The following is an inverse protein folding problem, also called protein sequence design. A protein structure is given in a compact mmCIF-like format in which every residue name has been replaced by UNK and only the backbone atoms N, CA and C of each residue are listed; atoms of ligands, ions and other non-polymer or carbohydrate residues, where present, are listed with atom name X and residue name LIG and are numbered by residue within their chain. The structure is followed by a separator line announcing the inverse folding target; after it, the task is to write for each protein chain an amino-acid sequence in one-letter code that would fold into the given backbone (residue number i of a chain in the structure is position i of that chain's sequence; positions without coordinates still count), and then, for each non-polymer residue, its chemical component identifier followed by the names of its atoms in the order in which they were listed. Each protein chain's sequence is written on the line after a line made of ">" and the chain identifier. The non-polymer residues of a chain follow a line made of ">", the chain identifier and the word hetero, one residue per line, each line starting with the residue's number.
data_IF_286416127267
#
_entry.id   IF_286416127267
#
_cell.length_a   1.000
_cell.length_b   1.000
_cell.length_c   1.000
_cell.angle_alpha   90.00
_cell.angle_beta   90.00
_cell.angle_gamma   90.00
#
_symmetry.space_group_name_H-M   'P 1'
#
loop_
_entity.id
_entity.type
_entity.pdbx_description
1 polymer ?
#
# COMPACT_ATOMS: atom_id res chain seq x y z
N UNK A 1 4.43 -7.79 -5.38
CA UNK A 1 3.09 -7.85 -4.30
C UNK A 1 3.18 -6.76 -3.33
N UNK A 2 4.47 -6.62 -2.47
CA UNK A 2 4.50 -5.22 -1.95
C UNK A 2 4.04 -4.06 -1.80
N UNK A 3 4.08 -3.78 -3.09
CA UNK A 3 3.60 -2.57 -3.85
C UNK A 3 2.03 -1.99 -3.48
N UNK A 4 0.92 -3.62 -4.05
CA UNK A 4 -0.25 -2.86 -3.95
C UNK A 4 -0.79 -3.13 -2.72
N UNK A 5 -0.27 -3.69 -1.56
CA UNK A 5 -0.79 -3.43 -0.20
C UNK A 5 -0.32 -2.09 0.58
N UNK A 6 0.94 -1.84 0.19
CA UNK A 6 1.53 -0.10 0.86
C UNK A 6 0.58 0.99 0.34
N UNK A 7 -0.11 0.27 -1.07
CA UNK A 7 -0.77 1.48 -2.07
C UNK A 7 -2.36 1.51 -0.73
N UNK A 8 -2.72 1.41 0.10
CA UNK A 8 -4.07 1.55 1.26
C UNK A 8 -4.00 2.45 1.78
N UNK A 9 -2.44 2.98 2.56
CA UNK A 9 -2.15 3.52 3.00
C UNK A 9 -2.52 5.50 3.14
N UNK A 10 -3.69 5.60 3.99
CA UNK A 10 -3.88 7.66 4.23
C UNK A 10 -2.48 8.09 4.63
N UNK A 11 -2.26 9.19 3.74
CA UNK A 11 -1.46 10.18 4.19
C UNK A 11 -1.31 11.01 5.59
N UNK A 12 -2.73 10.42 6.38
CA UNK A 12 -2.24 11.27 7.53
C UNK A 12 -2.44 9.98 9.06
N UNK A 13 -1.58 9.34 8.31
CA UNK A 13 -1.65 7.61 9.00
C UNK A 13 -2.22 6.99 10.02
N UNK A 14 -3.93 7.66 9.79
CA UNK A 14 -5.46 7.17 10.29
C UNK A 14 -5.44 5.85 10.26
N UNK A 15 -4.64 4.49 9.19
CA UNK A 15 -4.69 3.21 9.30
C UNK A 15 -4.12 2.70 10.21
N UNK A 16 -2.91 3.80 10.74
CA UNK A 16 -1.86 3.14 12.13
C UNK A 16 -2.52 3.66 13.48
N UNK A 17 -2.91 4.46 13.35
CA UNK A 17 -3.37 5.31 14.75
C UNK A 17 -4.87 4.95 15.10
N UNK A 18 -6.06 5.07 14.03
CA UNK A 18 -7.73 5.39 14.44
C UNK A 18 -7.92 6.84 13.95
N UNK A 19 -9.21 6.92 12.58
CA UNK A 19 -9.90 7.96 12.79
C UNK A 19 -10.24 9.08 13.76
N UNK A 20 -11.06 8.13 14.97
CA UNK A 20 -11.13 9.05 15.78
C UNK A 20 -10.39 8.85 17.25
N UNK A 21 -10.74 9.59 18.30
CA UNK A 21 -9.91 10.03 19.54
C UNK A 21 -10.19 8.60 20.46
N UNK A 22 -11.39 8.25 20.36
CA UNK A 22 -11.54 6.80 21.09
C UNK A 22 -10.43 5.51 20.40
N UNK A 23 -10.46 5.04 19.21
CA UNK A 23 -9.55 4.19 18.81
C UNK A 23 -8.54 4.71 18.99
N UNK A 24 -7.48 5.75 19.03
CA UNK A 24 -6.40 6.18 18.96
C UNK A 24 -6.03 6.09 20.59
N UNK A 25 -6.46 6.41 21.40
CA UNK A 25 -6.60 6.21 22.91
C UNK A 25 -6.74 5.15 23.70
N UNK A 26 -7.60 4.35 22.96
CA UNK A 26 -7.52 2.86 23.17
C UNK A 26 -6.31 1.91 22.72
N UNK A 27 -5.77 2.68 21.74
CA UNK A 27 -4.48 1.42 20.79
C UNK A 27 -2.85 2.08 21.67
N UNK A 28 -3.44 2.92 22.65
CA UNK A 28 -2.07 3.78 23.30
C UNK A 28 -1.38 2.69 24.49
N UNK A 29 -0.77 2.34 24.73
CA UNK A 29 0.04 2.01 25.85
C UNK A 29 0.03 2.69 27.00
N UNK A 30 -0.02 4.00 26.94
CA UNK A 30 0.09 4.90 28.26
C UNK A 30 1.29 5.57 28.50
N UNK A 31 2.76 4.66 28.17
CA UNK A 31 4.23 4.30 28.59
C UNK A 31 4.78 4.65 27.39
N UNK A 32 5.54 5.99 27.71
CA UNK A 32 6.73 6.25 26.41
C UNK A 32 6.53 6.20 25.11
N UNK A 33 5.52 6.62 25.28
CA UNK A 33 4.56 7.33 23.74
C UNK A 33 4.11 5.87 22.57
N UNK A 34 4.28 4.75 23.44
CA UNK A 34 4.20 3.90 22.37
C UNK A 34 2.69 3.01 22.38
N UNK A 35 2.11 2.39 21.22
CA UNK A 35 1.11 1.58 20.89
C UNK A 35 1.15 0.09 21.73
N UNK A 36 -0.16 -0.08 21.88
CA UNK A 36 0.00 -1.46 22.47
C UNK A 36 0.05 -2.71 21.83
N UNK A 37 0.98 -3.52 22.00
CA UNK A 37 1.60 -5.07 21.46
C UNK A 37 1.52 -5.58 22.22
N UNK A 38 1.70 -7.20 21.65
CA UNK A 38 2.03 -8.39 22.21
C UNK A 38 2.78 -8.67 21.70
N UNK A 39 3.57 -9.79 22.56
CA UNK A 39 4.88 -10.69 21.94
C UNK A 39 4.29 -12.07 21.80
N UNK A 40 4.15 -12.68 20.31
CA UNK A 40 3.94 -14.08 19.82
C UNK A 40 5.26 -14.47 19.20
N UNK A 41 5.95 -15.96 19.75
CA UNK A 41 6.90 -16.50 19.03
C UNK A 41 8.21 -15.19 19.04
N UNK A 42 8.30 -14.62 20.05
CA UNK A 42 9.30 -13.45 19.74
C UNK A 42 9.42 -12.54 18.39
N UNK A 43 8.03 -12.75 18.25
CA UNK A 43 7.84 -11.01 17.63
C UNK A 43 6.89 -10.51 17.77
N UNK A 44 6.83 -9.16 17.70
CA UNK A 44 6.06 -8.12 18.23
C UNK A 44 5.19 -7.73 17.27
N UNK A 45 3.42 -8.26 17.78
CA UNK A 45 2.06 -7.81 17.11
C UNK A 45 1.09 -7.06 17.60
N UNK A 46 0.73 -6.14 16.58
CA UNK A 46 -0.70 -5.74 17.55
C UNK A 46 -1.85 -6.72 18.00
N UNK A 47 -2.63 -6.41 19.35
CA UNK A 47 -3.46 -7.24 20.59
C UNK A 47 -4.03 -7.40 19.64
N UNK A 48 -5.09 -8.49 20.40
CA UNK A 48 -6.08 -9.07 20.38
C UNK A 48 -7.32 -7.69 20.40
N UNK A 49 -8.44 -7.79 19.64
CA UNK A 49 -9.77 -7.49 20.01
C UNK A 49 -10.24 -7.27 21.59
N UNK A 50 -9.80 -9.25 21.92
CA UNK A 50 -10.54 -9.85 23.15
C UNK A 50 -9.34 -9.15 24.38
N UNK A 51 -8.13 -8.67 24.12
CA UNK A 51 -7.53 -8.08 24.97
C UNK A 51 -7.80 -6.40 24.83
N UNK A 52 -8.87 -6.00 24.39
CA UNK A 52 -9.40 -4.77 24.44
C UNK A 52 -10.26 -4.41 24.09
N UNK A 53 -11.58 -4.93 25.32
CA UNK A 53 -12.38 -4.82 25.15
C UNK A 53 -13.48 -3.34 25.19
N UNK A 54 -12.22 -2.54 25.95
CA UNK A 54 -13.18 -0.86 25.66
C UNK A 54 -12.91 -0.69 23.97
N UNK A 55 -12.98 -1.38 22.68
CA UNK A 55 -12.71 -1.59 21.60
C UNK A 55 -13.51 -1.91 20.51
N UNK A 56 -14.40 -2.84 21.18
CA UNK A 56 -14.84 -4.00 20.44
C UNK A 56 -16.74 -3.53 20.79
N UNK A 57 -17.32 -2.49 21.71
CA UNK A 57 -18.31 -2.01 22.65
C UNK A 57 -18.95 -0.96 21.53
N UNK A 58 -18.20 -0.12 21.00
CA UNK A 58 -18.55 0.92 20.38
C UNK A 58 -18.64 1.03 18.82
N UNK A 59 -18.27 0.18 18.20
CA UNK A 59 -18.22 0.55 16.54
C UNK A 59 -18.88 -0.60 15.67
N UNK A 60 -20.04 -0.22 15.75
CA UNK A 60 -21.20 -1.27 14.98
C UNK A 60 -20.74 -0.65 13.33
N UNK A 61 -20.11 -1.11 12.69
CA UNK A 61 -20.03 -0.99 11.17
C UNK A 61 -19.66 -2.46 10.13
N UNK A 62 -20.76 -3.27 9.86
CA UNK A 62 -20.87 -3.36 8.46
C UNK A 62 -20.45 -5.00 8.83
N UNK A 63 -21.37 -5.88 9.07
CA UNK A 63 -21.34 -7.27 8.54
C UNK A 63 -20.88 -7.66 7.93
N UNK A 64 -19.89 -8.23 7.65
CA UNK A 64 -19.41 -9.48 7.34
C UNK A 64 -19.27 -10.08 8.49
N UNK A 65 -20.16 -10.69 9.23
CA UNK A 65 -19.76 -12.26 10.16
C UNK A 65 -19.06 -12.92 9.18
N UNK A 66 -17.73 -13.40 9.83
CA UNK A 66 -16.81 -14.53 9.73
C UNK A 66 -17.75 -15.71 10.13
N UNK A 67 -18.51 -16.12 8.59
CA UNK A 67 -19.11 -17.50 9.02
C UNK A 67 -17.93 -18.33 8.54
N UNK A 68 -17.64 -19.10 10.02
CA UNK A 68 -17.17 -20.55 9.97
C UNK A 68 -15.46 -19.97 9.87
N UNK A 69 -14.74 -19.73 11.30
CA UNK A 69 -13.65 -20.62 11.57
C UNK A 69 -14.07 -21.30 12.83
N UNK A 70 -14.29 -22.50 12.53
CA UNK A 70 -14.21 -23.36 14.33
C UNK A 70 -13.30 -23.30 14.49
N UNK A 71 -12.55 -22.64 15.96
CA UNK A 71 -11.37 -22.07 16.78
C UNK A 71 -10.40 -21.23 16.15
N UNK A 72 -11.36 -19.54 15.65
CA UNK A 72 -10.48 -18.84 14.93
C UNK A 72 -9.51 -17.83 15.83
N UNK A 73 -8.49 -17.54 15.90
CA UNK A 73 -7.49 -16.20 16.42
C UNK A 73 -8.51 -15.06 16.06
N UNK A 74 -8.71 -14.58 16.81
CA UNK A 74 -9.38 -13.40 17.57
C UNK A 74 -8.67 -12.37 16.89
N UNK A 75 -9.82 -11.41 15.72
CA UNK A 75 -9.09 -10.42 15.20
C UNK A 75 -8.31 -9.16 15.93
N UNK A 76 -7.82 -8.74 15.09
CA UNK A 76 -6.43 -7.86 16.32
C UNK A 76 -6.79 -6.09 16.01
N UNK A 77 -6.43 -5.97 16.92
CA UNK A 77 -6.71 -3.97 16.87
C UNK A 77 -6.07 -2.99 15.96
N UNK A 78 -6.81 -2.59 15.28
CA UNK A 78 -5.81 -2.38 14.12
C UNK A 78 -6.47 -0.35 13.71
N UNK A 79 -5.63 0.29 13.46
CA UNK A 79 -6.16 1.95 13.49
C UNK A 79 -7.63 2.31 12.16
N UNK A 80 -7.51 0.91 11.37
CA UNK A 80 -8.65 0.44 10.61
C UNK A 80 -8.54 -0.89 10.53
N UNK A 81 -10.31 -1.29 10.84
CA UNK A 81 -10.57 -2.68 10.96
C UNK A 81 -10.30 -3.36 9.20
N UNK A 82 -10.05 -3.14 8.75
CA UNK A 82 -10.30 -3.71 7.53
C UNK A 82 -8.61 -4.22 7.16
N UNK A 83 -7.79 -3.31 7.71
CA UNK A 83 -6.31 -4.05 8.15
C UNK A 83 -5.75 -5.70 8.73
N UNK A 84 -7.22 -5.46 10.03
CA UNK A 84 -6.91 -6.89 10.24
C UNK A 84 -7.71 -8.14 9.36
N UNK A 85 -8.55 -7.46 8.08
CA UNK A 85 -9.22 -8.72 7.82
C UNK A 85 -8.51 -9.44 6.68
N UNK A 86 -7.16 -9.22 6.48
CA UNK A 86 -6.24 -9.90 5.40
C UNK A 86 -4.87 -9.84 5.92
N UNK A 87 -4.19 -11.28 5.99
CA UNK A 87 -2.86 -11.65 6.21
C UNK A 87 -1.80 -10.52 5.49
N UNK A 88 -2.83 -9.82 4.37
CA UNK A 88 -1.99 -8.84 3.10
C UNK A 88 -1.47 -7.84 3.85
N UNK A 89 -2.18 -6.67 4.00
CA UNK A 89 -2.80 -5.80 5.07
C UNK A 89 -2.25 -5.63 6.66
N UNK A 90 -2.55 -6.82 7.08
CA UNK A 90 -1.96 -7.16 8.55
C UNK A 90 0.06 -6.47 8.64
N UNK A 91 0.19 -7.26 7.92
CA UNK A 91 2.03 -7.39 7.20
C UNK A 91 2.29 -5.66 7.43
N UNK A 92 1.60 -4.55 6.68
CA UNK A 92 1.72 -3.03 6.67
C UNK A 92 1.22 -2.58 8.35
N UNK A 93 -0.12 -3.11 8.31
CA UNK A 93 0.11 -2.58 9.35
C UNK A 93 0.54 -2.46 10.92
N UNK A 94 1.20 -3.78 10.72
CA UNK A 94 2.09 -4.38 11.94
C UNK A 94 3.90 -3.46 11.34
N UNK A 95 4.16 -3.93 10.37
CA UNK A 95 5.15 -3.07 10.27
C UNK A 95 5.63 -1.21 10.53
N UNK A 96 4.36 -0.61 10.51
CA UNK A 96 4.30 0.32 11.16
C UNK A 96 3.95 0.73 12.17
N UNK A 97 3.17 -0.61 12.78
CA UNK A 97 3.27 -0.49 14.56
C UNK A 97 4.51 -0.64 15.49
N UNK A 98 5.51 -1.23 14.41
CA UNK A 98 6.63 -1.45 15.15
C UNK A 98 7.80 -0.11 14.78
N UNK A 99 7.30 0.21 13.69
CA UNK A 99 7.63 1.49 13.22
C UNK A 99 7.80 2.51 14.37
N UNK A 100 6.10 2.95 14.74
CA UNK A 100 6.11 3.53 15.50
C UNK A 100 6.71 3.64 16.93
N UNK A 101 6.91 2.23 17.80
CA UNK A 101 7.75 2.17 19.14
C UNK A 101 9.02 2.18 19.12
N UNK A 102 9.49 1.84 17.47
CA UNK A 102 11.02 1.87 17.76
C UNK A 102 11.34 3.43 17.53
N UNK A 103 10.45 4.03 16.67
CA UNK A 103 10.58 5.81 17.19
C UNK A 103 10.59 6.78 18.28
N UNK A 104 9.33 5.98 19.00
CA UNK A 104 8.92 6.66 20.55
C UNK A 104 10.47 6.17 21.65
N UNK A 105 10.35 4.90 21.15
CA UNK A 105 12.30 4.52 21.95
C UNK A 105 13.82 5.54 21.84
N UNK A 106 13.48 5.60 20.15
CA UNK A 106 14.63 6.78 19.87
C UNK A 106 14.43 8.44 20.57
N UNK A 107 13.01 8.90 20.32
CA UNK A 107 13.12 9.88 20.66
C UNK A 107 12.71 10.09 22.71
N UNK A 108 12.35 8.76 23.20
CA UNK A 108 12.81 8.76 24.48
C UNK A 108 14.14 8.99 24.91
N UNK A 109 15.16 8.17 23.74
CA UNK A 109 16.19 8.57 24.41
C UNK A 109 17.12 9.78 24.18
N UNK A 110 16.62 10.31 23.49
CA UNK A 110 16.90 11.81 22.86
C UNK A 110 16.04 13.10 24.35
N UNK A 111 14.73 12.62 24.43
CA UNK A 111 14.74 13.34 25.24
C UNK A 111 13.46 13.10 26.68
N UNK A 112 14.45 12.25 27.77
CA UNK A 112 14.39 11.61 28.76
C UNK A 112 12.90 12.38 29.08
N UNK A 113 12.99 13.54 29.36
CA UNK A 113 12.09 14.65 30.08
C UNK A 113 10.65 14.48 29.19
N UNK A 114 10.34 14.05 28.36
CA UNK A 114 9.57 14.27 27.64
C UNK A 114 7.85 13.26 28.12
N UNK A 115 7.04 13.50 28.20
CA UNK A 115 5.69 12.77 28.34
C UNK A 115 5.35 11.94 27.74
N UNK A 116 4.64 10.80 28.06
CA UNK A 116 3.92 9.72 27.03
C UNK A 116 2.98 10.75 26.22
N UNK A 117 2.36 11.28 25.87
CA UNK A 117 1.71 12.39 25.33
C UNK A 117 2.99 13.11 23.64
N UNK A 118 3.48 13.99 24.74
CA UNK A 118 4.59 14.41 23.58
C UNK A 118 5.58 13.44 22.90
N UNK A 119 5.50 11.91 23.45
CA UNK A 119 6.36 10.93 22.39
C UNK A 119 5.70 10.26 21.47
N UNK A 120 3.94 10.53 21.68
CA UNK A 120 3.33 9.63 20.98
C UNK A 120 2.82 11.21 19.57
N UNK A 121 2.63 12.03 20.22
CA UNK A 121 2.63 13.14 19.41
C UNK A 121 3.63 13.19 18.49
N UNK A 122 4.51 13.09 18.53
CA UNK A 122 6.15 13.52 18.63
C UNK A 122 6.39 12.47 16.87
N UNK A 123 6.25 11.16 17.32
CA UNK A 123 6.56 9.88 16.93
C UNK A 123 5.70 9.65 16.19
N UNK A 124 4.16 10.08 15.53
CA UNK A 124 3.08 10.39 14.55
C UNK A 124 3.38 10.95 13.61
N UNK A 125 3.84 12.48 13.76
CA UNK A 125 4.59 13.15 12.70
C UNK A 125 5.86 12.92 12.15
N UNK A 126 6.62 12.09 12.61
CA UNK A 126 7.62 11.46 12.16
C UNK A 126 7.55 10.48 11.15
N UNK A 127 6.59 9.71 11.81
CA UNK A 127 5.85 8.09 11.16
C UNK A 127 5.10 8.68 9.91
N UNK A 128 4.48 9.70 9.99
CA UNK A 128 3.66 10.20 8.85
C UNK A 128 4.68 10.65 8.00
N UNK A 129 6.02 11.70 8.12
CA UNK A 129 6.69 12.25 7.22
C UNK A 129 7.77 10.92 6.45
N UNK A 130 7.52 9.87 7.13
CA UNK A 130 8.24 8.98 6.66
C UNK A 130 6.79 8.39 5.51
N UNK A 131 5.70 7.94 6.06
CA UNK A 131 5.23 7.30 5.25
C UNK A 131 5.08 8.38 3.80
N UNK A 132 5.16 9.67 3.79
CA UNK A 132 5.09 10.99 2.44
C UNK A 132 6.28 10.40 1.85
N UNK A 133 7.08 10.52 2.21
CA UNK A 133 8.69 10.03 1.80
C UNK A 133 8.91 8.83 1.28
N UNK A 134 8.46 7.97 1.42
CA UNK A 134 8.64 6.68 1.09
C UNK A 134 7.46 6.37 0.15
N UNK A 135 6.29 6.87 0.21
CA UNK A 135 5.23 6.67 -1.05
C UNK A 135 5.53 7.67 -2.59
N UNK A 136 6.20 8.62 -2.00
CA UNK A 136 6.89 9.47 -3.39
C UNK A 136 8.30 9.05 -3.84
N UNK A 137 9.27 8.61 -3.12
CA UNK A 137 10.14 8.36 -3.46
C UNK A 137 10.56 7.04 -4.07
N UNK A 138 9.74 5.96 -3.24
CA UNK A 138 9.77 4.86 -3.44
C UNK A 138 8.65 3.91 -4.23
N UNK A 139 7.53 4.42 -3.77
CA UNK A 139 6.29 3.93 -4.29
C UNK A 139 5.90 4.66 -5.89
N UNK A 140 5.75 6.09 -5.80
CA UNK A 140 5.60 6.56 -6.86
C UNK A 140 6.47 5.98 -8.07
N UNK A 141 7.86 6.46 -7.96
CA UNK A 141 9.32 6.01 -8.69
C UNK A 141 8.89 5.04 -9.52
N UNK A 142 8.55 3.60 -8.59
CA UNK A 142 8.27 2.16 -9.19
C UNK A 142 7.02 2.26 -10.08
N UNK A 143 5.89 3.25 -9.61
CA UNK A 143 4.32 3.15 -10.41
C UNK A 143 5.02 3.96 -11.50
N UNK A 144 5.30 5.20 -11.63
CA UNK A 144 5.73 5.84 -12.94
C UNK A 144 6.68 5.11 -14.11
N UNK A 145 7.88 4.67 -13.23
CA UNK A 145 9.04 4.56 -14.31
C UNK A 145 9.38 5.44 -14.87
N UNK A 146 9.48 6.33 -14.34
CA UNK A 146 10.48 7.59 -14.45
C UNK A 146 11.97 7.21 -14.22
N UNK A 147 12.99 8.01 -15.36
CA UNK A 147 14.17 7.74 -15.62
C UNK A 147 14.70 9.20 -14.86
N UNK A 148 14.15 10.23 -13.81
CA UNK A 148 13.97 11.67 -13.15
C UNK A 148 13.32 10.70 -11.66
N UNK A 149 14.71 11.03 -10.85
CA UNK A 149 14.58 10.29 -9.40
C UNK A 149 13.49 11.32 -8.72
N UNK A 150 11.94 11.00 -8.21
CA UNK A 150 11.59 11.84 -7.79
C UNK A 150 11.90 11.75 -6.19
N UNK A 151 12.33 13.55 -5.66
CA UNK A 151 12.48 14.05 -4.06
C UNK A 151 11.70 14.55 -3.49
N UNK A 152 11.19 14.07 -2.11
CA UNK A 152 10.33 14.96 -1.04
C UNK A 152 10.81 15.72 -0.54
N UNK A 153 10.53 16.70 -1.41
CA UNK A 153 11.24 18.29 -1.13
C UNK A 153 9.82 19.33 -0.88
N UNK A 154 9.29 19.44 0.19
CA UNK A 154 8.07 20.57 0.76
C UNK A 154 8.64 22.07 0.29
N UNK A 155 10.01 21.61 0.68
CA UNK A 155 10.38 23.48 0.64
C UNK A 155 10.49 24.09 -0.40
N UNK A 156 10.30 22.96 -1.52
CA UNK A 156 9.93 23.49 -2.95
C UNK A 156 8.72 24.89 -2.99
N UNK A 157 7.74 24.15 -2.09
CA UNK A 157 6.53 25.03 -2.11
C UNK A 157 6.47 26.54 -1.18
N UNK A 158 7.60 26.67 -1.20
CA UNK A 158 7.36 27.55 -0.27
C UNK A 158 7.41 29.12 -1.30
N UNK A 159 6.62 30.32 -0.80
CA UNK A 159 6.53 31.33 -1.57
C UNK A 159 6.11 30.81 -3.05
N UNK A 160 4.89 30.12 -2.92
CA UNK A 160 3.71 29.44 -4.05
C UNK A 160 2.68 29.26 -3.27
N UNK A 161 1.95 30.01 -4.21
CA UNK A 161 0.36 29.92 -3.85
C UNK A 161 -0.54 28.59 -3.69
N UNK A 162 0.54 27.69 -2.91
CA UNK A 162 -0.46 26.05 -2.52
C UNK A 162 -0.95 26.04 -1.38
N UNK A 163 -2.40 25.38 -1.50
CA UNK A 163 -2.76 25.07 -0.12
C UNK A 163 -2.26 24.04 0.38
N UNK A 164 -2.53 24.05 1.70
CA UNK A 164 -2.23 22.93 2.87
C UNK A 164 -3.65 21.94 3.10
N UNK A 165 -4.24 21.15 2.36
CA UNK A 165 -5.33 20.51 2.64
C UNK A 165 -5.61 19.91 1.59
N UNK A 166 -5.99 18.75 1.77
CA UNK A 166 -6.49 17.32 0.78
C UNK A 166 -8.24 16.80 1.07
N UNK A 167 -8.78 16.90 0.28
CA UNK A 167 -9.71 15.70 -0.44
C UNK A 167 -9.89 14.37 -1.01
N UNK A 168 -9.80 13.51 -0.26
CA UNK A 168 -9.94 11.97 -1.31
C UNK A 168 -10.66 12.22 -2.41
N UNK A 169 -11.05 12.02 -3.45
CA UNK A 169 -11.89 12.09 -4.51
C UNK A 169 -12.54 10.79 -4.61
N UNK A 170 -14.05 10.88 -5.08
CA UNK A 170 -14.34 9.38 -5.20
C UNK A 170 -14.14 8.55 -6.28
N UNK A 171 -13.62 9.03 -7.28
CA UNK A 171 -12.84 8.40 -8.44
C UNK A 171 -11.63 7.93 -8.04
N UNK A 172 -10.64 8.97 -7.14
CA UNK A 172 -9.35 8.24 -6.27
C UNK A 172 -9.77 6.78 -6.36
N UNK A 173 -11.26 6.54 -4.92
CA UNK A 173 -11.49 5.68 -4.15
C UNK A 173 -11.32 4.52 -5.29
N UNK A 174 -12.42 4.55 -6.07
CA UNK A 174 -12.90 3.72 -7.14
C UNK A 174 -11.57 3.08 -7.94
N UNK A 175 -10.39 4.22 -8.39
CA UNK A 175 -9.85 3.51 -9.03
C UNK A 175 -8.12 2.91 -8.62
N UNK A 176 -8.58 3.15 -7.56
CA UNK A 176 -7.14 2.69 -6.72
C UNK A 176 -7.64 1.01 -6.26
N UNK A 177 -8.78 0.14 -6.88
CA UNK A 177 -9.06 -0.92 -6.50
C UNK A 177 -8.40 -1.39 -7.78
N UNK A 178 -7.03 -2.19 -7.39
CA UNK A 178 -5.64 -2.73 -8.40
C UNK A 178 -6.17 -4.31 -8.28
N UNK A 179 -7.93 -4.77 -8.29
CA UNK A 179 -7.83 -6.40 -8.50
C UNK A 179 -7.17 -7.06 -9.18
N UNK A 180 -7.03 -6.25 -10.32
CA UNK A 180 -6.13 -7.04 -11.59
C UNK A 180 -4.87 -7.61 -11.04
N UNK A 181 -4.18 -6.71 -10.54
CA UNK A 181 -3.02 -6.90 -10.08
C UNK A 181 -2.24 -8.21 -9.16
N UNK A 182 -4.02 -8.73 -8.38
CA UNK A 182 -3.51 -9.90 -7.00
C UNK A 182 -3.56 -11.19 -8.26
N UNK A 183 -2.47 -11.54 -7.70
CA UNK A 183 -2.65 -13.31 -8.26
C UNK A 183 -3.24 -14.21 -8.15
N UNK A 184 -3.42 -15.25 -8.85
CA UNK A 184 -5.08 -16.31 -8.10
C UNK A 184 -4.40 -16.63 -7.38
N UNK A 185 -3.16 -17.03 -6.72
CA UNK A 185 -2.89 -17.65 -5.85
C UNK A 185 -1.22 -17.28 -5.42
N UNK A 186 -0.68 -17.26 -4.02
CA UNK A 186 0.45 -17.36 -3.20
C UNK A 186 1.15 -18.02 -2.40
N UNK A 187 2.43 -18.49 -2.81
CA UNK A 187 3.06 -19.52 -2.11
C UNK A 187 3.69 -18.76 -0.92
N UNK A 188 3.29 -18.76 0.42
CA UNK A 188 4.06 -18.68 1.43
C UNK A 188 4.80 -19.74 1.98
N UNK A 189 6.02 -19.68 2.16
CA UNK A 189 7.00 -20.62 2.39
C UNK A 189 6.95 -22.13 1.92
N UNK A 190 6.58 -22.74 2.47
CA UNK A 190 5.75 -24.14 1.46
C UNK A 190 4.28 -24.42 1.42
N UNK A 191 3.57 -23.19 1.50
CA UNK A 191 2.45 -23.75 1.68
C UNK A 191 1.77 -22.78 0.42
N UNK A 192 0.76 -23.41 -0.61
CA UNK A 192 -0.12 -22.47 -1.60
C UNK A 192 -1.13 -22.15 -1.33
N UNK A 193 -1.64 -20.84 -1.28
CA UNK A 193 -2.91 -20.36 -0.33
C UNK A 193 -3.54 -19.36 -1.97
N UNK A 194 -4.77 -20.07 -1.70
CA UNK A 194 -5.75 -19.30 -3.15
C UNK A 194 -5.47 -17.94 -2.79
N UNK A 195 -5.92 -16.64 -3.72
CA UNK A 195 -6.07 -15.43 -2.88
C UNK A 195 -6.95 -14.78 -2.56
N UNK A 196 -7.82 -15.82 -2.91
CA UNK A 196 -9.32 -15.04 -2.41
C UNK A 196 -9.67 -16.08 -1.11
N UNK A 197 -9.44 -17.16 -0.52
CA UNK A 197 -9.20 -17.66 0.40
C UNK A 197 -8.32 -16.37 1.51
N UNK A 198 -7.40 -16.32 1.07
CA UNK A 198 -6.36 -15.36 1.58
C UNK A 198 -7.03 -14.24 2.01
N UNK A 199 -7.93 -13.61 1.56
CA UNK A 199 -8.48 -12.23 1.37
C UNK A 199 -9.73 -12.21 2.46
N UNK A 200 -10.05 -13.65 2.35
CA UNK A 200 -11.22 -13.71 3.52
C UNK A 200 -10.90 -14.40 4.91
N UNK A 201 -9.30 -14.95 5.14
CA UNK A 201 -8.83 -15.46 6.49
C UNK A 201 -8.62 -13.92 6.96
N UNK A 202 -7.94 -14.93 8.53
CA UNK A 202 -7.74 -14.10 9.46
C UNK A 202 -6.15 -13.89 9.36
N UNK A 203 -5.39 -13.24 10.52
CA UNK A 203 -4.24 -12.65 10.62
C UNK A 203 -3.05 -14.24 11.14
N UNK A 204 -3.81 -15.19 11.52
CA UNK A 204 -2.88 -16.74 12.01
C UNK A 204 -2.06 -16.74 10.90
N UNK A 205 -2.13 -17.00 9.29
CA UNK A 205 -1.28 -17.16 8.31
C UNK A 205 0.13 -16.52 8.44
N UNK A 206 -0.23 -15.21 8.87
CA UNK A 206 1.18 -14.32 9.18
C UNK A 206 1.77 -14.94 10.42
N UNK A 207 1.16 -15.64 11.80
CA UNK A 207 1.58 -15.57 12.43
C UNK A 207 2.31 -17.04 12.76
N UNK A 208 1.90 -18.11 11.97
CA UNK A 208 1.89 -19.51 11.50
C UNK A 208 3.31 -19.42 10.50
N UNK A 209 3.40 -18.40 9.83
CA UNK A 209 4.64 -18.60 8.62
C UNK A 209 5.69 -17.11 9.12
N UNK A 210 5.90 -16.76 10.42
CA UNK A 210 6.64 -15.49 10.75
C UNK A 210 6.03 -14.58 10.12
N UNK A 211 6.23 -12.90 10.51
CA UNK A 211 6.39 -12.31 10.15
C UNK A 211 7.44 -11.86 8.59
N UNK A 212 8.73 -12.04 9.15
CA UNK A 212 9.98 -12.33 7.77
C UNK A 212 9.76 -12.79 7.07
N UNK A 213 8.87 -14.46 6.79
CA UNK A 213 8.81 -15.28 5.57
C UNK A 213 7.10 -15.04 4.73
N UNK A 214 6.50 -13.99 5.68
CA UNK A 214 5.61 -13.54 5.01
C UNK A 214 5.78 -12.06 4.00
N UNK A 215 7.14 -11.65 4.30
CA UNK A 215 7.47 -10.33 3.51
C UNK A 215 8.39 -10.99 2.60
N UNK A 216 8.98 -11.97 2.92
CA UNK A 216 10.14 -12.44 1.86
C UNK A 216 9.22 -12.86 0.80
N UNK A 217 7.71 -13.76 0.84
CA UNK A 217 7.06 -13.87 0.14
C UNK A 217 6.62 -13.01 -0.66
N UNK A 218 6.24 -11.81 -0.11
CA UNK A 218 5.45 -10.31 -0.76
C UNK A 218 6.19 -9.71 -1.94
N UNK A 219 7.88 -9.79 -1.17
CA UNK A 219 8.92 -9.56 -2.04
C UNK A 219 8.96 -9.86 -3.61
N UNK A 220 8.94 -11.58 -3.27
CA UNK A 220 9.41 -12.31 -4.51
C UNK A 220 8.22 -12.66 -5.69
N UNK A 221 7.16 -12.74 -4.92
CA UNK A 221 5.75 -12.82 -5.85
C UNK A 221 5.53 -11.52 -6.37
N UNK A 222 5.16 -12.07 -7.93
CA UNK A 222 4.82 -10.98 -8.96
C UNK A 222 3.57 -10.64 -8.96
N UNK A 223 3.46 -9.15 -9.42
CA UNK A 223 2.20 -8.60 -9.06
C UNK A 223 1.31 -8.79 -11.03
N UNK A 224 -0.02 -9.14 -10.94
CA UNK A 224 -0.95 -9.04 -12.48
C UNK A 224 -0.83 -7.68 -12.73
N UNK A 225 -1.00 -7.64 -14.03
CA UNK A 225 -0.84 -6.32 -14.89
C UNK A 225 -2.11 -5.35 -14.41
N UNK A 226 -2.27 -4.24 -14.56
CA UNK A 226 -3.61 -3.64 -14.60
C UNK A 226 -4.43 -3.53 -15.73
N UNK A 227 -5.18 -4.22 -16.52
CA UNK A 227 -5.21 -4.33 -17.66
C UNK A 227 -6.82 -5.68 -17.39
N UNK A 228 -7.79 -5.19 -18.79
CA UNK A 228 -8.46 -5.98 -19.38
C UNK A 228 -8.15 -7.63 -18.66
N UNK A 229 -9.35 -8.27 -19.01
CA UNK A 229 -9.16 -9.88 -19.06
C UNK A 229 -7.86 -10.39 -18.03
N UNK A 230 -7.66 -9.53 -16.55
CA UNK A 230 -6.57 -10.04 -15.63
C UNK A 230 -7.07 -10.39 -14.24
N UNK A 231 -8.72 -10.22 -14.72
CA UNK A 231 -9.26 -10.05 -13.06
C UNK A 231 -9.46 -11.93 -12.44
N UNK A 232 -8.36 -12.15 -11.21
CA UNK A 232 -8.73 -13.35 -11.05
C UNK A 232 -9.92 -13.88 -10.10
N UNK A 233 -10.54 -15.37 -11.21
CA UNK A 233 -11.84 -15.45 -10.92
C UNK A 233 -12.95 -15.18 -9.58
N UNK A 234 -12.43 -14.97 -8.26
CA UNK A 234 -13.17 -14.78 -7.35
C UNK A 234 -13.13 -13.44 -7.37
N UNK A 235 -12.46 -12.58 -7.77
CA UNK A 235 -12.67 -10.80 -7.50
C UNK A 235 -13.83 -10.47 -8.21
N UNK A 236 -14.11 -11.15 -9.81
CA UNK A 236 -15.15 -10.38 -10.74
C UNK A 236 -16.40 -9.93 -10.33
N UNK A 237 -16.53 -10.62 -9.29
CA UNK A 237 -17.53 -9.72 -8.69
C UNK A 237 -17.87 -8.14 -7.92
N UNK A 238 -16.40 -8.17 -7.54
CA UNK A 238 -16.15 -7.21 -6.91
C UNK A 238 -16.15 -5.77 -7.81
N UNK A 239 -15.29 -6.73 -9.49
CA UNK A 239 -15.15 -5.47 -10.59
C UNK A 239 -16.81 -4.95 -10.90
N UNK A 240 -17.77 -5.84 -11.08
CA UNK A 240 -18.88 -5.47 -10.89
C UNK A 240 -19.68 -4.53 -10.32
N UNK A 241 -19.32 -4.18 -9.21
CA UNK A 241 -20.24 -3.50 -7.87
C UNK A 241 -19.07 -2.33 -8.08
N UNK A 242 -17.74 -2.44 -8.38
CA UNK A 242 -17.00 -0.66 -8.46
C UNK A 242 -17.83 -0.22 -9.89
N UNK A 243 -18.33 -0.92 -10.52
CA UNK A 243 -18.83 -0.57 -12.31
C UNK A 243 -20.37 0.09 -11.63
N UNK A 244 -20.81 -0.45 -11.30
CA UNK A 244 -22.20 -0.72 -10.62
C UNK A 244 -22.35 0.49 -9.82
N UNK A 245 -21.28 0.71 -8.52
CA UNK A 245 -21.11 2.00 -7.97
C UNK A 245 -20.55 3.32 -8.09
N UNK A 246 -19.43 3.44 -9.29
CA UNK A 246 -19.18 4.56 -10.11
C UNK A 246 -20.46 4.92 -11.01
N UNK A 247 -21.62 4.76 -11.44
CA UNK A 247 -22.97 4.73 -12.35
C UNK A 247 -23.89 4.96 -10.95
N UNK A 248 -24.26 4.68 -9.89
CA UNK A 248 -25.30 5.21 -8.67
C UNK A 248 -24.41 6.71 -8.50
N UNK A 249 -23.15 6.37 -8.47
CA UNK A 249 -22.03 8.17 -8.56
C UNK A 249 -22.22 9.17 -10.11
N UNK A 250 -22.72 8.65 -10.72
CA UNK A 250 -23.11 9.03 -11.52
C UNK A 250 -21.71 9.94 -12.51
N UNK A 251 -20.61 9.09 -12.40
CA UNK A 251 -19.49 9.59 -13.08
C UNK A 251 -19.19 9.92 -14.28
N UNK A 252 -19.11 10.89 -14.75
CA UNK A 252 -18.69 11.23 -16.18
C UNK A 252 -17.57 9.79 -16.87
N UNK A 253 -18.23 9.90 -18.38
CA UNK A 253 -17.08 9.21 -19.11
C UNK A 253 -15.89 9.22 -19.40
N UNK A 254 -14.89 8.37 -19.35
CA UNK A 254 -13.59 8.20 -19.45
C UNK A 254 -12.91 9.65 -20.47
N UNK A 255 -13.46 10.15 -21.73
CA UNK A 255 -12.73 10.83 -22.21
C UNK A 255 -13.56 12.44 -21.79
N UNK A 256 -14.26 12.64 -21.00
CA UNK A 256 -14.53 13.83 -20.11
C UNK A 256 -13.36 13.57 -19.07
N UNK A 257 -13.12 12.69 -18.70
CA UNK A 257 -11.63 12.27 -17.44
C UNK A 257 -10.58 12.63 -18.46
N UNK A 258 -10.35 12.14 -19.15
CA UNK A 258 -9.30 12.22 -20.17
C UNK A 258 -9.22 14.04 -20.82
N UNK A 259 -10.05 14.87 -21.03
CA UNK A 259 -10.04 16.18 -21.17
C UNK A 259 -9.61 16.48 -20.15
N UNK A 260 -10.53 16.65 -18.78
CA UNK A 260 -10.07 17.14 -17.77
C UNK A 260 -8.71 16.83 -17.53
N UNK A 261 -7.87 16.34 -17.80
CA UNK A 261 -6.68 15.54 -17.41
C UNK A 261 -5.58 16.32 -18.45
N UNK A 262 -6.41 16.94 -19.24
CA UNK A 262 -5.32 17.52 -20.46
C UNK A 262 -4.68 16.56 -21.38
N UNK A 263 -5.52 15.19 -21.44
CA UNK A 263 -5.12 14.22 -22.60
C UNK A 263 -6.12 13.81 -23.74
N UNK A 264 -5.80 13.95 -25.20
CA UNK A 264 -6.67 13.81 -25.92
C UNK A 264 -7.41 12.66 -25.90
N UNK A 265 -8.68 12.65 -26.23
CA UNK A 265 -9.78 11.83 -25.87
C UNK A 265 -9.38 10.80 -27.36
N UNK A 266 -9.60 9.25 -27.00
CA UNK A 266 -9.94 8.78 -27.50
C UNK A 266 -11.32 8.67 -29.07
N UNK A 267 -10.95 8.89 -30.55
CA UNK A 267 -11.83 9.00 -31.58
C UNK A 267 -12.36 7.47 -31.45
N UNK A 268 -12.21 6.45 -31.17
CA UNK A 268 -12.57 4.85 -31.90
C UNK A 268 -12.57 3.82 -30.38
N UNK A 269 -12.93 2.78 -30.32
CA UNK A 269 -12.42 1.30 -29.03
C UNK A 269 -11.12 1.05 -29.85
N UNK A 270 -11.04 0.87 -31.23
CA UNK A 270 -9.87 0.38 -32.10
C UNK A 270 -8.32 1.52 -31.67
N UNK A 271 -8.26 2.34 -31.16
CA UNK A 271 -7.57 3.28 -30.79
C UNK A 271 -7.21 3.23 -29.13
N UNK A 272 -8.79 3.09 -28.43
CA UNK A 272 -7.82 2.37 -27.16
C UNK A 272 -7.53 1.06 -26.83
N UNK A 273 -7.97 0.34 -27.24
CA UNK A 273 -7.52 -1.27 -26.88
C UNK A 273 -6.58 -1.97 -28.26
N UNK A 274 -6.46 -1.28 -29.18
CA UNK A 274 -5.82 -1.58 -29.80
C UNK A 274 -5.86 -3.63 -30.42
N UNK A 275 -7.21 -3.82 -30.16
CA UNK A 275 -7.76 -5.24 -30.30
C UNK A 275 -8.89 -5.25 -31.41
N UNK A 276 -8.96 -5.46 -32.46
CA UNK A 276 -10.07 -5.26 -33.29
C UNK A 276 -11.46 -5.95 -32.88
N UNK A 277 -11.23 -7.17 -32.35
CA UNK A 277 -12.38 -8.31 -32.08
C UNK A 277 -12.75 -7.82 -31.16
N UNK A 278 -12.41 -7.36 -29.96
CA UNK A 278 -12.73 -6.32 -28.78
C UNK A 278 -13.11 -5.00 -28.95
N UNK A 279 -12.58 -4.18 -29.49
CA UNK A 279 -13.15 -3.12 -29.99
C UNK A 279 -14.53 -3.13 -30.68
N UNK A 280 -14.83 -4.05 -31.48
CA UNK A 280 -15.85 -4.27 -32.19
C UNK A 280 -16.76 -4.62 -31.25
N UNK A 281 -16.54 -5.17 -30.22
CA UNK A 281 -17.75 -6.29 -28.70
C UNK A 281 -17.87 -4.51 -28.19
N UNK A 282 -17.17 -3.80 -27.91
CA UNK A 282 -17.25 -2.53 -27.12
C UNK A 282 -18.08 -1.47 -27.59
N UNK A 283 -17.73 -1.22 -29.16
CA UNK A 283 -18.92 -0.79 -29.78
C UNK A 283 -20.05 -1.32 -30.01
N UNK A 284 -20.43 -2.83 -29.78
CA UNK A 284 -21.83 -2.96 -29.70
C UNK A 284 -22.91 -2.78 -28.47
N UNK A 285 -21.65 -2.44 -27.16
CA UNK A 285 -22.17 -2.39 -25.88
C UNK A 285 -22.39 -0.89 -25.61
N UNK A 286 -21.22 -0.54 -25.90
CA UNK A 286 -21.46 1.33 -26.08
C UNK A 286 -21.89 1.99 -26.58
N UNK A 287 -22.40 1.63 -28.27
CA UNK A 287 -22.45 2.66 -29.10
C UNK A 287 -21.32 3.66 -29.35
N UNK A 288 -20.68 4.24 -28.86
CA UNK A 288 -19.90 5.63 -28.81
C UNK A 288 -18.95 5.72 -27.75
N UNK A 289 -17.81 5.86 -28.48
CA UNK A 289 -16.48 5.95 -27.39
C UNK A 289 -16.63 6.95 -26.36
N UNK A 290 -17.35 7.63 -26.25
CA UNK A 290 -17.92 9.23 -25.13
C UNK A 290 -18.60 8.74 -24.64
N UNK A 291 -19.61 7.68 -24.61
CA UNK A 291 -20.70 6.74 -23.44
C UNK A 291 -19.62 5.63 -22.61
N UNK A 292 -18.02 5.51 -23.21
CA UNK A 292 -17.78 4.51 -21.87
C UNK A 292 -17.30 5.20 -20.89
N UNK A 293 -17.04 4.27 -19.48
CA UNK A 293 -17.36 4.26 -18.56
C UNK A 293 -15.99 4.87 -17.68
N UNK A 294 -15.61 5.54 -16.80
CA UNK A 294 -14.38 5.63 -16.24
C UNK A 294 -13.97 4.37 -16.13
N UNK A 295 -14.21 3.43 -14.83
CA UNK A 295 -13.46 2.46 -14.62
C UNK A 295 -12.93 1.43 -15.45
N UNK A 296 -13.94 0.56 -16.28
CA UNK A 296 -13.81 -0.02 -17.76
C UNK A 296 -12.81 0.74 -18.48
N UNK A 297 -12.34 2.05 -19.24
CA UNK A 297 -11.47 2.77 -19.69
C UNK A 297 -10.64 2.56 -19.39
N UNK A 298 -10.18 2.53 -18.37
CA UNK A 298 -8.58 2.48 -17.21
C UNK A 298 -8.17 1.14 -17.17
N UNK A 299 -9.46 0.09 -17.39
CA UNK A 299 -8.26 -1.15 -17.47
C UNK A 299 -8.37 -1.71 -19.25
N UNK A 300 -9.38 -0.69 -19.94
CA UNK A 300 -9.23 -1.24 -21.37
C UNK A 300 -8.00 -0.55 -22.65
N UNK A 301 -7.50 0.84 -21.45
CA UNK A 301 -6.66 1.23 -22.71
C UNK A 301 -5.51 0.56 -22.16
N UNK A 302 -5.20 0.77 -23.29
CA UNK A 302 -3.86 0.01 -23.79
C UNK A 302 -2.40 0.45 -22.96
N UNK A 303 -1.59 -0.34 -22.25
CA UNK A 303 -0.66 -0.08 -21.31
C UNK A 303 0.52 0.63 -22.46
N UNK A 304 1.40 1.83 -21.60
CA UNK A 304 2.29 2.65 -22.40
C UNK A 304 3.80 1.67 -21.60
N UNK A 305 4.86 2.58 -21.44
CA UNK A 305 6.12 2.01 -20.83
C UNK A 305 5.82 2.17 -19.24
N UNK A 306 4.84 2.37 -18.52
CA UNK A 306 4.54 2.51 -17.01
C UNK A 306 4.21 1.57 -17.01
N UNK A 307 4.01 0.97 -15.66
CA UNK A 307 3.27 -0.22 -14.69
C UNK A 307 1.27 0.23 -15.52
N UNK A 308 1.51 1.07 -14.81
CA UNK A 308 -0.36 1.83 -14.90
C UNK A 308 -0.57 2.47 -16.64
N UNK A 309 -1.97 1.79 -17.03
CA UNK A 309 -2.10 2.82 -18.04
C UNK A 309 -2.04 4.13 -18.46
N UNK A 310 -1.65 5.33 -19.53
CA UNK A 310 -1.67 6.43 -19.46
C UNK A 310 -2.49 6.95 -18.65
N UNK A 311 -3.86 7.07 -18.68
CA UNK A 311 -4.85 7.61 -17.95
C UNK A 311 -4.99 7.76 -16.72
N UNK A 312 -4.66 5.91 -16.44
CA UNK A 312 -4.62 5.77 -14.67
C UNK A 312 -2.87 6.51 -14.45
N UNK A 313 -2.23 6.85 -14.89
CA UNK A 313 -0.86 6.89 -14.41
C UNK A 313 -1.05 8.58 -14.12
N UNK A 314 -1.93 9.44 -15.14
CA UNK A 314 -2.20 10.83 -15.07
C UNK A 314 -3.24 11.06 -13.63
N UNK A 315 -4.22 10.38 -13.87
CA UNK A 315 -5.22 10.28 -12.61
C UNK A 315 -4.65 10.17 -11.48
N UNK A 316 -4.35 8.79 -10.99
CA UNK A 316 -3.47 8.48 -9.68
C UNK A 316 -2.01 9.52 -9.18
N UNK A 317 -1.27 10.07 -10.65
CA UNK A 317 -0.20 10.95 -9.63
C UNK A 317 -0.66 12.25 -9.53
N UNK A 318 -1.97 12.62 -10.20
CA UNK A 318 -2.24 14.18 -9.69
C UNK A 318 -2.95 13.76 -8.29
N UNK A 319 -3.50 12.51 -8.11
CA UNK A 319 -3.97 12.51 -6.84
C UNK A 319 -3.77 11.87 -5.68
N UNK A 320 -2.15 11.59 -5.49
CA UNK A 320 -0.81 10.89 -4.54
C UNK A 320 -0.09 11.85 -4.57
N UNK A 321 0.24 12.67 -5.69
CA UNK A 321 1.04 13.78 -5.69
C UNK A 321 0.44 15.10 -5.13
N UNK A 322 -0.45 15.24 -5.30
CA UNK A 322 -1.12 16.38 -4.19
C UNK A 322 -1.84 16.10 -2.95
N UNK A 323 -2.04 14.71 -2.23
CA UNK A 323 -2.45 14.42 -1.47
C UNK A 323 -0.71 14.60 -0.10
N UNK A 324 0.18 14.09 -0.78
CA UNK A 324 1.64 14.38 -0.43
C UNK A 324 2.03 15.39 -0.19
N UNK A 325 2.06 16.29 -0.82
CA UNK A 325 2.48 18.06 -1.10
C UNK A 325 1.72 18.65 -0.24
N UNK A 326 0.11 18.17 -0.08
CA UNK A 326 -0.76 19.56 0.36
C UNK A 326 -0.98 18.91 2.19
N UNK A 327 -0.04 18.02 2.65
CA UNK A 327 -0.11 17.45 3.84
C UNK A 327 0.52 18.54 4.66
N UNK A 328 -0.65 19.07 5.78
CA UNK A 328 0.15 20.10 6.78
C UNK A 328 1.91 19.91 7.42
N UNK A 329 2.03 18.86 7.22
CA UNK A 329 3.64 18.55 7.90
C UNK A 329 4.50 18.99 6.92
N UNK A 330 4.13 19.52 5.71
CA UNK A 330 5.36 19.59 4.87
C UNK A 330 5.18 21.42 4.65
N UNK A 331 4.40 21.78 5.27
CA UNK A 331 4.11 23.28 5.11
C UNK A 331 5.40 23.79 5.83
N UNK A 332 5.48 25.56 5.38
CA UNK A 332 6.76 26.08 5.84
C UNK A 332 6.86 26.49 7.38
N UNK A 333 5.31 26.24 8.44
CA UNK A 333 5.70 26.38 9.89
C UNK A 333 6.10 25.51 10.33
N UNK A 334 5.42 23.52 9.86
CA UNK A 334 5.94 22.68 10.51
C UNK A 334 7.17 21.89 9.58
N UNK A 335 7.56 21.90 8.93
CA UNK A 335 8.66 21.42 8.16
C UNK A 335 9.82 21.83 8.54
N UNK A 336 10.26 21.63 9.97
CA UNK A 336 11.30 21.96 11.03
C UNK A 336 11.91 21.07 11.74
N UNK A 337 12.74 20.81 12.31
CA UNK A 337 13.43 19.97 13.22
C UNK A 337 12.94 19.75 14.43
N UNK A 338 12.05 20.73 14.55
CA UNK A 338 11.30 21.08 16.15
C UNK A 338 10.28 20.39 16.11
N UNK A 339 9.51 20.46 15.21
CA UNK A 339 8.11 19.47 14.76
C UNK A 339 8.70 18.10 15.40
N UNK A 340 9.71 17.64 14.59
CA UNK A 340 10.21 16.28 14.61
C UNK A 340 10.67 15.43 16.19
N UNK A 341 11.01 16.32 16.77
CA UNK A 341 11.59 16.42 18.35
C UNK A 341 13.25 16.32 17.84
N UNK A 342 13.82 17.14 17.26
CA UNK A 342 15.21 17.79 16.68
C UNK A 342 15.54 17.13 16.01
N UNK A 343 16.86 17.05 15.32
CA UNK A 343 17.78 16.41 14.19
C UNK A 343 17.53 15.27 14.27
N UNK A 344 17.63 14.60 14.81
CA UNK A 344 16.84 13.34 15.51
C UNK A 344 15.98 12.62 14.53
N UNK A 345 15.03 13.25 14.71
CA UNK A 345 13.34 12.62 14.03
C UNK A 345 13.51 13.48 12.70
N UNK A 346 14.06 14.70 12.37
CA UNK A 346 14.15 14.98 11.22
C UNK A 346 15.14 14.24 10.27
N UNK A 347 15.98 13.55 10.79
CA UNK A 347 16.65 12.71 9.90
C UNK A 347 16.20 11.40 9.66
N UNK A 348 15.48 10.64 10.79
CA UNK A 348 14.47 9.65 10.54
C UNK A 348 13.50 9.97 9.17
N UNK A 349 13.07 10.95 9.20
CA UNK A 349 12.28 11.16 8.22
C UNK A 349 12.90 11.58 6.60
N UNK A 350 14.06 12.23 6.45
CA UNK A 350 14.62 12.12 5.15
C UNK A 350 15.53 11.40 5.16
N UNK A 351 15.47 9.75 6.39
CA UNK A 351 16.43 8.77 5.42
C UNK A 351 15.46 7.54 5.46
N UNK A 352 14.21 7.96 5.35
CA UNK A 352 13.09 6.80 5.25
C UNK A 352 13.33 6.14 3.95
N UNK A 353 13.21 5.30 3.70
CA UNK A 353 13.02 4.09 2.66
C UNK A 353 12.07 2.65 2.84
N UNK A 354 11.36 2.68 2.08
CA UNK A 354 10.72 1.27 2.05
C UNK A 354 11.63 -0.13 2.86
N UNK A 355 13.09 0.07 2.31
CA UNK A 355 13.87 -0.77 2.83
C UNK A 355 14.29 -0.57 4.62
N UNK A 356 14.48 0.36 4.53
CA UNK A 356 14.90 0.70 6.18
C UNK A 356 13.62 0.33 6.68
N UNK A 357 12.53 0.80 6.38
CA UNK A 357 11.31 0.74 7.05
C UNK A 357 11.05 -0.97 7.71
N UNK A 358 11.35 -1.94 6.53
CA UNK A 358 10.96 -3.48 6.81
C UNK A 358 12.27 -3.69 7.46
N UNK A 359 13.89 -3.35 7.04
CA UNK A 359 14.90 -3.93 7.90
C UNK A 359 15.21 -3.46 8.85
N UNK A 360 14.53 -2.39 9.67
CA UNK A 360 14.80 -2.07 11.19
C UNK A 360 13.73 -2.61 11.65
N UNK A 361 12.51 -3.20 11.29
CA UNK A 361 11.14 -3.42 12.07
C UNK A 361 11.13 -5.27 11.52
N UNK A 362 12.16 -5.77 11.31
CA UNK A 362 12.05 -7.11 10.74
C UNK A 362 13.11 -7.72 11.88
N UNK A 363 13.00 -9.09 12.11
CA UNK A 363 13.94 -9.51 13.41
C UNK A 363 15.28 -10.28 12.32
N UNK A 364 14.75 -10.59 11.20
CA UNK A 364 16.01 -10.45 10.40
C UNK A 364 16.91 -9.44 9.61
N UNK A 365 16.81 -8.52 10.05
CA UNK A 365 17.15 -7.05 9.58
C UNK A 365 17.33 -7.22 8.34
N UNK A 366 16.66 -7.90 7.37
CA UNK A 366 17.00 -8.12 6.06
C UNK A 366 18.20 -8.54 5.28
N UNK A 367 19.21 -9.54 6.78
CA UNK A 367 20.19 -9.63 6.34
C UNK A 367 20.47 -10.63 4.42
N UNK A 368 19.05 -11.33 4.49
CA UNK A 368 18.47 -12.21 3.47
C UNK A 368 17.99 -11.67 2.14
N UNK A 369 17.78 -10.56 2.30
CA UNK A 369 16.59 -10.36 1.99
C UNK A 369 16.55 -8.68 1.37
N UNK A 370 16.57 -8.48 0.08
CA UNK A 370 16.41 -7.09 -0.67
C UNK A 370 14.75 -6.62 -0.69
N UNK A 371 14.71 -5.89 0.29
CA UNK A 371 13.27 -4.92 -0.25
C UNK A 371 12.97 -3.94 -0.86
N UNK A 372 12.40 -4.58 -2.04
CA UNK A 372 11.92 -4.00 -2.89
C UNK A 372 10.45 -3.95 -3.64
N UNK A 373 10.22 -2.86 -4.29
CA UNK A 373 8.65 -3.05 -5.18
C UNK A 373 9.28 -3.91 -6.28
N UNK A 374 10.39 -3.98 -6.79
CA UNK A 374 10.55 -4.97 -7.62
C UNK A 374 10.77 -5.98 -7.40
N UNK A 375 10.46 -7.01 -8.01
CA UNK A 375 11.01 -8.72 -7.97
C UNK A 375 12.48 -8.82 -8.42
N UNK A 376 13.51 -9.15 -7.39
CA UNK A 376 14.71 -9.34 -7.72
C UNK A 376 14.54 -10.91 -9.26
N UNK A 377 15.28 -10.44 -9.65
CA UNK A 377 15.66 -11.16 -11.22
C UNK A 377 16.97 -12.55 -10.47
N UNK A 378 15.76 -13.59 -10.40
CA UNK A 378 16.77 -14.72 -10.30
C UNK A 378 18.07 -14.10 -11.13
N UNK A 379 19.32 -14.47 -10.21
CA UNK A 379 20.62 -15.09 -10.95
C UNK A 379 20.20 -16.34 -11.88
N UNK A 380 20.21 -16.37 -13.01
CA UNK A 380 19.65 -17.20 -13.70
C UNK A 380 21.54 -17.62 -13.76
N UNK A 381 21.44 -19.00 -12.77
CA UNK A 381 23.01 -19.97 -13.31
C UNK A 381 22.95 -19.82 -14.47
N UNK A 382 24.00 -19.33 -15.43
CA UNK A 382 24.20 -19.70 -16.37
C UNK A 382 24.99 -20.74 -16.56
N UNK A 383 24.39 -22.03 -16.52
CA UNK A 383 24.89 -22.98 -16.67
C UNK A 383 26.23 -22.65 -18.13
N UNK A 384 27.14 -22.68 -18.01
CA UNK A 384 28.13 -22.60 -18.20
C UNK A 384 28.31 -23.68 -19.63
N UNK A 385 28.56 -23.20 -20.98
CA UNK A 385 28.50 -24.65 -21.76
C UNK A 385 28.94 -25.54 -21.41
N UNK A 386 28.14 -26.54 -21.31
CA UNK A 386 28.56 -28.20 -21.21
C UNK A 386 30.08 -28.66 -21.89
N UNK A 387 31.31 -28.05 -21.19
CA UNK A 387 32.34 -29.12 -21.81
C UNK A 387 32.62 -30.44 -21.65
N UNK A 388 31.78 -30.83 -22.86
CA UNK A 388 31.83 -32.65 -22.66
C UNK A 388 33.30 -33.00 -22.17
N UNK A 389 33.09 -33.65 -21.66
CA UNK A 389 34.18 -34.05 -21.00
C UNK A 389 35.13 -35.21 -21.36
N UNK A 390 36.36 -35.18 -22.24
CA UNK A 390 37.41 -35.59 -22.83
C UNK A 390 37.57 -37.02 -21.78
N UNK A 391 37.64 -37.79 -21.81
CA UNK A 391 37.74 -39.13 -20.68
C UNK A 391 39.71 -38.93 -20.72
N UNK A 392 40.12 -38.67 -20.09
CA UNK A 392 41.59 -38.99 -19.82
C UNK A 392 41.58 -40.56 -18.76
N UNK A 393 42.11 -41.29 -19.24
CA UNK A 393 42.45 -42.52 -18.21
C UNK A 393 43.70 -43.24 -18.39
N UNK A 394 44.39 -41.76 -17.26
CA UNK A 394 44.98 -41.74 -16.19
C UNK A 394 45.57 -40.78 -14.55
N UNK A 395 44.58 -41.23 -13.99
CA UNK A 395 44.83 -40.98 -12.74
C UNK A 395 43.45 -41.31 -11.93
#
# INVERSE_FOLDING_TARGET
>A
MLAIVLCVLQVDASQVYGKDEETRLGRRSGKCGKLKTVIIQDEEFPPSLEDLPELDTNHPQVLMTHTGSEGGDPERAMGHRVLSMSPLLFVVATVWTREHNRVCSILHKEHPSWDDERLYQTARLVVTGEMLKVTLEDFMQHLTQYRVDLKYRPELLRGTSHQYGYRVSQEFNLLHLWLTMLPDQIKVVHKTYNMADLLNSNNRIVLEHTFDGFVETLVHTNAGQPKHRNHGKALGNIGKAVINRARQLHLQSFNNYRRKFRLLPYTSFQELVGEPALAKKLEEIYMDIEALELYPGLLLEKAGKAIVPPTMLALSSHWIVTAILSNPIGSPHWWKPSTFGGEVGMSIVKKATLERLFCQNMKSQCRSLEVSFTVPKSKSTEIGPYLGGKNDPHC
#
